data_IF_595729724264
#
_entry.id   IF_595729724264
#
_cell.length_a   1.000
_cell.length_b   1.000
_cell.length_c   1.000
_cell.angle_alpha   90.00
_cell.angle_beta   90.00
_cell.angle_gamma   90.00
#
_symmetry.space_group_name_H-M   'P 1'
#
loop_
_entity.id
_entity.type
_entity.pdbx_description
1 polymer ?
#
# COMPACT_ATOMS: atom_id res chain seq x y z
N UNK A 1 0.50 -24.64 -11.94
CA UNK A 1 0.33 -23.34 -11.33
C UNK A 1 -0.51 -22.50 -12.14
N UNK A 2 -1.28 -21.97 -11.70
CA UNK A 2 -2.36 -21.46 -12.76
C UNK A 2 -2.17 -19.82 -12.96
N UNK A 3 -2.25 -19.45 -14.13
CA UNK A 3 -1.91 -18.08 -14.24
C UNK A 3 -2.17 -17.18 -12.85
N UNK A 4 -3.63 -17.36 -12.01
CA UNK A 4 -4.38 -16.42 -11.24
C UNK A 4 -3.46 -16.51 -9.81
N UNK A 5 -2.75 -17.74 -9.72
CA UNK A 5 -1.61 -18.39 -8.32
C UNK A 5 -0.83 -17.65 -8.52
N UNK A 6 0.19 -17.30 -9.99
CA UNK A 6 0.94 -16.43 -10.16
C UNK A 6 0.67 -14.78 -10.18
N UNK A 7 -0.35 -14.68 -10.14
CA UNK A 7 -0.70 -12.93 -10.10
C UNK A 7 -1.11 -12.84 -8.24
N UNK A 8 -1.60 -13.53 -7.40
CA UNK A 8 -1.73 -13.66 -6.60
C UNK A 8 -0.37 -13.80 -5.63
N UNK A 9 0.51 -14.64 -6.08
CA UNK A 9 1.87 -14.50 -5.76
C UNK A 9 2.42 -12.92 -5.73
N UNK A 10 2.23 -12.31 -7.25
CA UNK A 10 3.09 -11.53 -7.35
C UNK A 10 2.54 -10.34 -6.58
N UNK A 11 0.97 -10.19 -6.37
CA UNK A 11 0.42 -9.23 -5.09
C UNK A 11 1.25 -9.39 -4.08
N UNK A 12 0.98 -10.74 -3.45
CA UNK A 12 1.50 -10.76 -1.95
C UNK A 12 3.07 -10.25 -1.52
N UNK A 13 3.63 -10.58 -2.93
CA UNK A 13 5.48 -10.37 -3.11
C UNK A 13 5.43 -8.64 -3.15
N UNK A 14 4.30 -8.25 -3.89
CA UNK A 14 4.04 -6.24 -3.99
C UNK A 14 3.87 -5.94 -2.59
N UNK A 15 2.85 -6.49 -2.01
CA UNK A 15 2.49 -5.79 -0.45
C UNK A 15 3.65 -6.48 0.68
N UNK A 16 4.48 -7.09 0.59
CA UNK A 16 5.39 -7.35 1.21
C UNK A 16 6.44 -6.24 1.13
N UNK A 17 6.76 -6.06 -0.01
CA UNK A 17 7.74 -4.84 -0.59
C UNK A 17 7.50 -3.59 -0.21
N UNK A 18 6.24 -3.39 -0.09
CA UNK A 18 5.45 -1.80 0.05
C UNK A 18 5.17 -1.55 1.36
N UNK A 19 5.11 -2.82 2.46
CA UNK A 19 5.34 -2.28 4.26
C UNK A 19 6.66 -2.63 4.09
N UNK A 20 7.77 -2.88 4.25
CA UNK A 20 8.82 -2.96 4.31
C UNK A 20 9.57 -1.98 3.90
N UNK A 21 9.66 -1.06 3.14
CA UNK A 21 11.02 -0.58 2.36
C UNK A 21 10.59 1.00 1.69
N UNK A 22 9.39 1.57 2.07
CA UNK A 22 8.86 2.68 0.92
C UNK A 22 8.07 3.54 2.61
N UNK A 23 8.60 5.07 2.09
CA UNK A 23 8.06 6.30 2.98
C UNK A 23 6.74 6.24 2.50
N UNK A 24 5.78 6.96 3.54
CA UNK A 24 4.69 7.44 3.87
C UNK A 24 4.65 8.08 2.04
N UNK A 25 4.96 8.90 1.89
CA UNK A 25 5.42 9.51 0.50
C UNK A 25 5.06 8.86 -0.88
N UNK A 26 5.91 7.71 -0.73
CA UNK A 26 6.09 6.84 -1.44
C UNK A 26 4.45 6.24 -1.82
N UNK A 27 4.34 5.92 -0.66
CA UNK A 27 3.05 5.09 -0.77
C UNK A 27 1.68 5.92 -1.30
N UNK A 28 1.66 7.13 -1.03
CA UNK A 28 1.02 7.31 -1.44
C UNK A 28 0.83 8.12 -2.29
N UNK A 29 2.45 8.51 -3.44
CA UNK A 29 2.42 8.32 -4.57
C UNK A 29 1.82 7.42 -5.24
N UNK A 30 2.03 5.90 -5.27
CA UNK A 30 1.44 4.70 -5.68
C UNK A 30 0.06 4.76 -5.71
N UNK A 31 -0.11 5.12 -4.38
CA UNK A 31 -2.23 5.30 -4.66
C UNK A 31 -2.30 6.26 -5.46
N UNK A 32 -1.53 7.33 -5.38
CA UNK A 32 -2.40 8.10 -6.42
C UNK A 32 -2.29 7.60 -8.09
N UNK A 33 -1.11 7.18 -8.45
CA UNK A 33 -0.95 6.61 -9.29
C UNK A 33 -1.62 5.76 -10.11
N UNK A 34 -2.08 4.99 -8.85
CA UNK A 34 -3.17 3.71 -9.62
C UNK A 34 -4.78 4.13 -9.74
N UNK A 35 -4.99 5.03 -9.22
CA UNK A 35 -6.50 5.54 -8.97
C UNK A 35 -6.19 6.30 -10.56
N UNK A 36 -4.82 6.84 -10.73
CA UNK A 36 -5.05 7.86 -12.45
C UNK A 36 -4.45 6.97 -13.83
N UNK A 37 -4.50 5.72 -12.80
CA UNK A 37 -3.72 5.05 -14.03
C UNK A 37 -4.97 4.47 -15.02
N UNK A 38 -4.74 4.11 -16.21
CA UNK A 38 -5.51 3.12 -17.05
C UNK A 38 -6.73 2.09 -16.41
N UNK A 39 -8.35 2.51 -16.29
CA UNK A 39 -8.96 1.34 -15.93
C UNK A 39 -9.04 0.04 -16.69
N UNK A 40 -8.54 -0.78 -16.28
CA UNK A 40 -8.77 -2.44 -16.97
C UNK A 40 -10.38 -2.54 -17.28
N UNK A 41 -10.81 -2.91 -18.76
CA UNK A 41 -12.10 -3.37 -19.36
C UNK A 41 -12.69 -4.49 -18.35
N UNK A 42 -11.99 -5.57 -18.22
CA UNK A 42 -12.02 -6.59 -17.77
C UNK A 42 -12.37 -6.47 -16.31
N UNK A 43 -13.52 -7.69 -15.31
CA UNK A 43 -13.69 -7.55 -14.30
C UNK A 43 -12.59 -8.09 -12.99
N UNK A 44 -11.90 -9.02 -13.49
CA UNK A 44 -10.69 -9.46 -12.70
C UNK A 44 -9.75 -8.44 -12.29
N UNK A 45 -9.64 -8.13 -13.59
CA UNK A 45 -8.04 -6.46 -13.15
C UNK A 45 -8.84 -5.63 -12.60
N UNK A 46 -10.48 -5.24 -12.72
CA UNK A 46 -10.66 -4.12 -11.79
C UNK A 46 -10.82 -4.44 -10.76
N UNK A 47 -11.11 -5.64 -9.85
CA UNK A 47 -11.14 -5.90 -9.13
C UNK A 47 -9.74 -6.51 -8.01
N UNK A 48 -8.89 -6.72 -9.09
CA UNK A 48 -7.65 -6.69 -8.31
C UNK A 48 -6.88 -5.05 -8.31
N UNK A 49 -7.96 -4.21 -8.82
CA UNK A 49 -7.14 -3.12 -8.73
C UNK A 49 -8.05 -2.04 -7.46
N UNK A 50 -8.86 -2.84 -7.12
CA UNK A 50 -9.36 -2.73 -5.89
C UNK A 50 -8.96 -2.89 -4.68
N UNK A 51 -8.73 -4.24 -4.62
CA UNK A 51 -8.14 -4.87 -3.46
C UNK A 51 -6.62 -4.38 -3.25
N UNK A 52 -6.04 -4.01 -4.40
CA UNK A 52 -4.39 -3.10 -4.18
C UNK A 52 -4.35 -1.66 -3.91
N UNK A 53 -5.87 -1.47 -3.61
CA UNK A 53 -5.94 0.28 -3.56
C UNK A 53 -6.39 0.00 -1.78
N UNK A 54 -6.90 -1.06 -1.47
CA UNK A 54 -7.34 -1.55 0.00
C UNK A 54 -5.73 -1.83 0.60
N UNK A 55 -5.13 -2.46 0.00
CA UNK A 55 -3.86 -3.12 0.72
C UNK A 55 -3.13 -1.66 1.09
N UNK A 56 -2.68 -0.50 0.13
CA UNK A 56 -2.26 0.33 -0.35
C UNK A 56 -2.69 1.60 0.80
N UNK A 57 -4.13 1.56 1.01
CA UNK A 57 -4.63 2.24 2.25
C UNK A 57 -4.04 1.89 3.57
N UNK A 58 -4.58 0.63 4.07
CA UNK A 58 -4.00 -0.06 4.94
C UNK A 58 -2.84 -0.06 5.47
N UNK A 59 -1.42 -0.11 4.40
CA UNK A 59 -0.07 0.28 4.73
C UNK A 59 -0.05 1.61 4.61
N UNK A 60 -0.59 2.76 4.14
CA UNK A 60 -0.71 4.35 4.29
C UNK A 60 -1.23 5.01 5.84
N UNK A 61 -2.46 3.77 6.57
CA UNK A 61 -2.49 3.99 7.67
C UNK A 61 -1.72 3.69 8.81
N UNK A 62 -1.10 2.43 8.38
CA UNK A 62 -0.12 1.73 9.28
C UNK A 62 1.26 3.01 9.38
N UNK A 63 1.34 3.39 8.20
CA UNK A 63 2.78 4.28 8.33
C UNK A 63 2.35 5.66 8.90
N UNK A 64 0.85 6.22 8.70
CA UNK A 64 0.67 7.41 9.90
C UNK A 64 1.04 7.18 10.99
N UNK A 65 -0.12 6.01 11.57
CA UNK A 65 0.58 5.58 12.67
C UNK A 65 1.39 5.51 13.27
N UNK A 66 2.57 4.72 12.88
CA UNK A 66 4.17 4.80 12.97
C UNK A 66 4.99 6.20 13.39
N UNK A 67 4.68 7.15 12.27
CA UNK A 67 4.94 8.09 12.23
C UNK A 67 4.44 9.37 13.58
N UNK A 68 2.94 9.25 13.47
CA UNK A 68 2.64 9.54 15.08
C UNK A 68 2.68 9.25 16.26
N UNK A 69 3.15 7.74 16.39
CA UNK A 69 3.83 7.11 17.56
C UNK A 69 5.61 7.89 17.86
N UNK A 70 5.89 7.92 16.77
CA UNK A 70 7.36 8.33 17.07
C UNK A 70 7.19 10.08 17.08
N UNK A 71 6.28 10.79 16.89
CA UNK A 71 6.59 12.17 17.04
C UNK A 71 5.80 12.05 18.77
N UNK A 72 5.14 11.85 19.32
CA UNK A 72 5.09 11.67 20.65
C UNK A 72 5.87 10.71 21.90
N UNK A 73 6.54 10.32 20.87
CA UNK A 73 7.80 9.86 22.03
C UNK A 73 8.75 10.54 21.73
N UNK A 74 9.08 11.68 21.28
CA UNK A 74 9.72 13.09 21.22
C UNK A 74 9.61 13.77 22.02
N UNK A 75 8.16 13.98 22.57
CA UNK A 75 7.70 15.55 22.97
C UNK A 75 7.61 15.01 24.78
N UNK A 76 7.64 13.56 24.94
CA UNK A 76 8.02 13.04 26.54
C UNK A 76 9.16 13.57 27.32
N UNK A 77 10.48 13.32 26.00
CA UNK A 77 11.87 13.76 26.69
C UNK A 77 12.16 15.18 27.01
N UNK A 78 10.99 16.00 26.95
CA UNK A 78 11.25 17.58 27.01
C UNK A 78 10.65 18.53 28.01
N UNK A 79 9.77 17.90 29.11
CA UNK A 79 9.43 18.17 30.16
C UNK A 79 10.25 17.80 31.50
#
# INVERSE_FOLDING_TARGET
>A
MTNLEIRVAALQFLSLRLCAALSLEQLEEIRQSTLDGVRASDIESQQMQSEFLKLLDDAIDRARQKQAATSTKSSVHLA
#
